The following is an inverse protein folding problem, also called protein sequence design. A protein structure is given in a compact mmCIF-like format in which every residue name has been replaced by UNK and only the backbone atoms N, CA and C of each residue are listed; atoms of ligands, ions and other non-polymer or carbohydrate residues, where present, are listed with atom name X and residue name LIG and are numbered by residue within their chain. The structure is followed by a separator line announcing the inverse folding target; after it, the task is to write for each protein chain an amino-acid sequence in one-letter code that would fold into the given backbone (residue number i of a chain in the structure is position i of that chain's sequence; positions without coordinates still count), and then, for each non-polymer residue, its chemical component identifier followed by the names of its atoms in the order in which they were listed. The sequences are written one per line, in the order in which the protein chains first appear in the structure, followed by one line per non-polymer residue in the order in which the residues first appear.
data_IF_198915334978
#
_entry.id   IF_198915334978
#
_cell.length_a   1.000
_cell.length_b   1.000
_cell.length_c   1.000
_cell.angle_alpha   90.00
_cell.angle_beta   90.00
_cell.angle_gamma   90.00
#
_symmetry.space_group_name_H-M   'P 1'
#
loop_
_entity.id
_entity.type
_entity.pdbx_description
1 polymer ?
#
# COMPACT_ATOMS: atom_id res chain seq x y z
N UNK A 1 -6.00 22.89 -13.96
CA UNK A 1 -6.92 23.51 -14.99
C UNK A 1 -7.57 24.29 -14.31
N UNK A 2 -7.12 26.07 -14.62
CA UNK A 2 -8.32 27.17 -14.61
C UNK A 2 -8.62 27.31 -15.80
N UNK A 3 -9.85 27.66 -15.37
CA UNK A 3 -10.65 28.28 -16.37
C UNK A 3 -11.90 28.44 -15.53
N UNK A 4 -12.24 29.83 -14.94
CA UNK A 4 -13.27 29.80 -14.46
C UNK A 4 -14.84 30.91 -15.94
N UNK A 5 -14.91 29.96 -16.60
CA UNK A 5 -15.90 30.83 -17.15
C UNK A 5 -17.11 31.69 -16.82
N UNK A 6 -16.10 32.90 -17.02
CA UNK A 6 -17.10 34.37 -16.58
C UNK A 6 -18.08 34.57 -17.42
N UNK A 7 -19.06 33.77 -17.32
CA UNK A 7 -20.36 33.92 -18.04
C UNK A 7 -20.61 35.53 -18.31
N UNK A 8 -20.58 36.55 -19.16
CA UNK A 8 -20.99 37.65 -18.82
C UNK A 8 -22.35 37.87 -19.08
N UNK A 9 -23.10 38.28 -17.96
CA UNK A 9 -24.44 38.37 -17.38
C UNK A 9 -25.57 39.59 -17.84
N UNK A 10 -25.59 39.93 -18.70
CA UNK A 10 -26.47 40.89 -19.28
C UNK A 10 -27.38 42.30 -18.44
N UNK A 11 -27.58 43.51 -18.83
CA UNK A 11 -28.21 44.44 -18.13
C UNK A 11 -29.57 44.06 -17.90
N UNK A 12 -30.73 44.12 -17.18
CA UNK A 12 -31.78 43.43 -16.45
C UNK A 12 -33.05 45.00 -17.06
N UNK A 13 -32.09 45.99 -17.90
CA UNK A 13 -33.28 47.13 -18.09
C UNK A 13 -32.88 47.05 -19.61
N UNK A 14 -33.02 46.47 -20.28
CA UNK A 14 -33.05 45.46 -21.93
C UNK A 14 -32.47 47.19 -22.63
N UNK A 15 -31.51 47.80 -22.17
CA UNK A 15 -30.29 48.56 -23.08
C UNK A 15 -30.11 47.34 -23.84
N UNK A 16 -29.42 48.04 -24.71
CA UNK A 16 -28.49 47.29 -25.58
C UNK A 16 -27.12 47.30 -25.60
N UNK A 17 -26.82 47.54 -24.25
CA UNK A 17 -25.44 47.42 -24.09
C UNK A 17 -24.77 45.89 -23.32
N UNK A 18 -24.31 45.32 -23.67
CA UNK A 18 -23.81 43.34 -23.97
C UNK A 18 -23.44 42.91 -22.35
N UNK A 19 -23.01 43.91 -21.50
CA UNK A 19 -22.89 43.61 -20.13
C UNK A 19 -22.80 44.19 -18.97
N UNK A 20 -23.88 43.79 -17.46
CA UNK A 20 -24.07 43.77 -16.68
C UNK A 20 -22.68 43.91 -15.86
N UNK A 21 -21.93 44.87 -15.19
CA UNK A 21 -21.19 44.97 -14.13
C UNK A 21 -21.16 45.47 -13.08
N UNK A 22 -22.40 45.90 -12.72
CA UNK A 22 -23.28 46.74 -11.16
C UNK A 22 -24.63 46.03 -10.76
N UNK A 23 -24.99 46.02 -9.61
CA UNK A 23 -25.85 45.10 -9.16
C UNK A 23 -26.39 46.17 -8.13
N UNK A 24 -27.28 46.62 -8.26
CA UNK A 24 -28.27 47.55 -7.45
C UNK A 24 -29.05 46.59 -6.32
N UNK A 25 -28.62 46.39 -4.90
CA UNK A 25 -28.93 46.05 -4.20
C UNK A 25 -30.77 46.25 -3.45
N UNK A 26 -31.05 47.19 -3.72
CA UNK A 26 -32.18 47.80 -3.61
C UNK A 26 -33.16 47.71 -4.48
N UNK A 27 -32.54 47.58 -5.91
CA UNK A 27 -33.79 47.14 -6.79
C UNK A 27 -33.72 45.90 -7.28
N UNK A 28 -32.74 44.93 -6.56
CA UNK A 28 -32.50 43.72 -6.90
C UNK A 28 -32.01 43.48 -8.44
N UNK A 29 -31.66 44.54 -9.24
CA UNK A 29 -31.24 44.12 -10.60
C UNK A 29 -29.54 44.66 -11.27
N UNK A 30 -29.26 44.16 -11.79
CA UNK A 30 -28.20 44.14 -12.82
C UNK A 30 -28.08 45.38 -13.67
N UNK A 31 -27.08 45.93 -13.32
CA UNK A 31 -27.04 47.08 -14.31
C UNK A 31 -25.60 47.39 -15.65
N UNK A 32 -25.62 47.81 -16.84
CA UNK A 32 -24.69 48.62 -17.21
C UNK A 32 -24.17 49.39 -17.07
N UNK A 33 -22.94 50.36 -16.51
CA UNK A 33 -22.63 50.87 -16.51
C UNK A 33 -23.73 53.09 -16.86
N UNK A 34 -24.16 52.32 -18.43
CA UNK A 34 -25.04 53.46 -18.85
C UNK A 34 -25.99 53.35 -17.92
N UNK A 35 -26.72 52.03 -17.76
CA UNK A 35 -28.19 52.45 -17.05
C UNK A 35 -28.42 52.58 -15.89
N UNK A 36 -26.90 52.52 -15.38
CA UNK A 36 -26.91 53.22 -13.75
C UNK A 36 -26.73 54.64 -13.81
N UNK A 37 -26.24 55.19 -15.04
CA UNK A 37 -25.36 56.69 -14.66
C UNK A 37 -26.64 57.53 -15.42
N UNK A 38 -27.63 56.70 -16.32
CA UNK A 38 -28.60 57.41 -17.18
C UNK A 38 -29.84 57.20 -16.86
N UNK A 39 -30.37 56.21 -16.24
CA UNK A 39 -31.80 55.58 -15.67
C UNK A 39 -31.57 55.95 -14.11
N UNK A 40 -31.03 54.74 -13.14
CA UNK A 40 -30.88 54.58 -11.79
C UNK A 40 -30.40 55.72 -11.16
N UNK A 41 -29.68 56.25 -11.53
CA UNK A 41 -28.51 57.28 -10.48
C UNK A 41 -29.95 59.00 -10.76
N UNK A 42 -30.26 59.22 -12.05
CA UNK A 42 -31.03 60.20 -12.17
C UNK A 42 -32.89 60.17 -11.61
N UNK A 43 -33.04 58.36 -11.39
CA UNK A 43 -34.71 58.73 -10.81
C UNK A 43 -34.22 58.92 -9.48
N UNK A 44 -35.30 59.61 -8.73
CA UNK A 44 -35.13 60.15 -7.22
C UNK A 44 -35.62 58.64 -6.42
N UNK A 45 -36.39 57.71 -6.88
CA UNK A 45 -36.69 56.81 -6.22
C UNK A 45 -35.51 55.91 -5.99
N UNK A 46 -34.64 55.78 -6.61
CA UNK A 46 -33.64 54.91 -6.79
C UNK A 46 -32.09 55.55 -5.83
N UNK A 47 -32.29 56.68 -5.18
CA UNK A 47 -30.84 57.45 -4.70
C UNK A 47 -30.60 56.98 -3.62
N UNK A 48 -30.93 56.14 -2.96
CA UNK A 48 -30.54 55.69 -1.86
C UNK A 48 -30.29 53.68 -2.08
N UNK A 49 -30.31 53.79 -3.01
CA UNK A 49 -30.10 52.19 -3.62
C UNK A 49 -28.41 51.86 -3.50
N UNK A 50 -27.77 50.93 -2.62
CA UNK A 50 -26.53 50.71 -2.75
C UNK A 50 -26.14 49.97 -3.97
N UNK A 51 -25.36 50.54 -4.57
CA UNK A 51 -24.89 49.88 -5.59
C UNK A 51 -23.41 48.79 -6.00
N UNK A 52 -23.00 47.84 -6.25
CA UNK A 52 -21.80 47.03 -6.17
C UNK A 52 -21.40 46.48 -7.16
N UNK A 53 -20.43 46.29 -7.27
CA UNK A 53 -19.30 45.49 -8.37
C UNK A 53 -19.33 44.42 -8.42
N UNK A 54 -20.16 43.57 -9.56
CA UNK A 54 -20.80 42.32 -9.62
C UNK A 54 -19.25 41.08 -9.62
N UNK A 55 -17.75 41.79 -10.52
CA UNK A 55 -16.86 41.17 -10.61
C UNK A 55 -16.17 40.98 -9.17
N UNK A 56 -16.32 42.31 -7.88
CA UNK A 56 -15.51 42.00 -6.79
C UNK A 56 -16.03 41.48 -5.69
N UNK A 57 -17.32 40.88 -5.91
CA UNK A 57 -18.32 40.31 -4.88
C UNK A 57 -18.57 38.59 -5.27
N UNK A 58 -18.01 38.11 -6.70
CA UNK A 58 -18.46 36.79 -6.96
C UNK A 58 -19.62 36.51 -7.58
N UNK A 59 -20.14 36.02 -8.47
CA UNK A 59 -21.63 35.79 -9.37
C UNK A 59 -22.73 34.81 -8.31
N UNK A 60 -21.66 34.09 -7.10
CA UNK A 60 -22.69 33.52 -5.89
C UNK A 60 -23.63 34.12 -5.58
N UNK A 61 -23.30 35.59 -5.03
CA UNK A 61 -24.33 36.63 -4.74
C UNK A 61 -25.76 36.91 -4.86
N UNK A 62 -26.09 37.27 -6.43
CA UNK A 62 -27.30 37.76 -6.87
C UNK A 62 -27.89 37.00 -7.85
N UNK A 63 -28.42 36.15 -7.49
CA UNK A 63 -29.56 35.66 -7.71
C UNK A 63 -30.88 36.11 -7.09
N UNK A 64 -31.56 36.98 -7.80
CA UNK A 64 -32.85 37.35 -7.27
C UNK A 64 -33.38 35.98 -6.14
N UNK A 65 -34.15 36.43 -4.95
CA UNK A 65 -34.52 35.41 -3.84
C UNK A 65 -36.10 34.98 -4.87
N UNK A 66 -36.21 33.58 -4.87
CA UNK A 66 -37.35 33.24 -5.90
C UNK A 66 -38.57 33.45 -4.57
N UNK A 67 -39.55 34.25 -5.17
CA UNK A 67 -40.88 34.80 -4.72
C UNK A 67 -42.09 33.71 -5.32
N UNK A 68 -42.40 33.44 -4.65
CA UNK A 68 -44.46 33.08 -5.04
C UNK A 68 -44.88 33.51 -6.45
N UNK A 69 -45.11 32.49 -7.70
CA UNK A 69 -45.45 32.92 -8.51
C UNK A 69 -46.93 33.66 -8.71
N UNK A 70 -47.74 33.41 -7.62
CA UNK A 70 -49.31 33.37 -7.90
C UNK A 70 -49.19 34.97 -7.05
N UNK A 71 -48.83 35.25 -5.37
CA UNK A 71 -48.63 36.45 -5.03
C UNK A 71 -47.77 37.12 -4.70
N UNK A 72 -46.87 37.07 -5.74
CA UNK A 72 -45.52 37.70 -5.52
C UNK A 72 -44.33 37.95 -4.51
N UNK A 73 -44.54 37.63 -3.58
CA UNK A 73 -44.37 37.30 -1.84
C UNK A 73 -42.83 36.74 -1.98
N UNK A 74 -42.27 37.15 -0.88
CA UNK A 74 -41.31 35.44 -0.55
C UNK A 74 -41.61 34.30 0.38
N UNK A 75 -40.67 33.30 -0.04
CA UNK A 75 -40.99 32.03 0.59
C UNK A 75 -40.98 32.54 1.87
N UNK A 76 -41.80 32.29 2.85
CA UNK A 76 -41.20 31.41 4.83
C UNK A 76 -41.85 30.13 5.24
N UNK A 77 -42.61 29.49 4.20
CA UNK A 77 -42.89 27.65 4.82
C UNK A 77 -42.21 26.61 3.62
N UNK A 78 -42.47 25.51 4.21
CA UNK A 78 -42.07 24.51 3.55
C UNK A 78 -43.26 23.57 3.66
N UNK A 79 -44.06 23.23 2.66
CA UNK A 79 -44.98 22.08 2.76
C UNK A 79 -44.54 20.55 3.02
N UNK A 80 -44.53 19.64 3.74
CA UNK A 80 -43.72 18.45 3.54
C UNK A 80 -44.40 17.95 2.50
N UNK A 81 -46.11 17.62 2.84
CA UNK A 81 -47.01 17.05 1.60
C UNK A 81 -46.76 17.18 0.14
N UNK A 82 -46.55 18.37 -0.16
CA UNK A 82 -46.23 19.15 -1.53
C UNK A 82 -44.88 18.92 -2.11
N UNK A 83 -44.19 19.07 -1.11
CA UNK A 83 -42.83 19.03 -1.08
C UNK A 83 -42.16 20.27 -2.01
N UNK A 84 -42.49 21.57 -1.30
CA UNK A 84 -42.82 22.90 -2.31
C UNK A 84 -42.60 23.75 -1.08
N UNK A 85 -42.12 25.17 -1.72
CA UNK A 85 -42.13 26.23 -1.39
C UNK A 85 -43.20 27.06 -1.14
N UNK A 86 -43.66 27.82 0.41
CA UNK A 86 -44.86 28.63 -0.32
C UNK A 86 -44.90 29.31 0.91
N UNK A 87 -45.76 30.61 0.37
CA UNK A 87 -45.74 32.15 0.98
C UNK A 87 -47.17 32.08 1.64
N UNK A 88 -46.99 33.10 2.69
CA UNK A 88 -47.89 33.18 3.79
C UNK A 88 -49.49 32.77 3.04
N UNK A 89 -49.64 33.52 2.18
CA UNK A 89 -50.89 33.36 0.94
C UNK A 89 -51.25 32.29 0.62
N UNK A 90 -50.11 31.61 0.66
CA UNK A 90 -50.25 29.64 -0.11
C UNK A 90 -51.25 29.26 0.98
N UNK A 91 -50.43 29.76 2.21
CA UNK A 91 -50.21 28.59 3.13
C UNK A 91 -51.99 28.46 4.07
N UNK A 92 -52.63 29.46 3.68
CA UNK A 92 -53.72 29.93 4.19
C UNK A 92 -55.14 29.73 3.04
N UNK A 93 -54.84 29.67 1.97
CA UNK A 93 -55.29 29.15 0.81
C UNK A 93 -55.13 27.72 0.07
N UNK A 94 -54.13 27.66 -0.21
CA UNK A 94 -54.13 26.06 -1.37
C UNK A 94 -53.37 24.88 0.17
N UNK A 95 -52.93 25.51 0.98
CA UNK A 95 -52.36 24.44 1.98
C UNK A 95 -52.55 24.30 3.53
N UNK A 96 -53.69 24.88 3.21
CA UNK A 96 -54.58 25.43 4.96
C UNK A 96 -54.28 24.34 6.00
N UNK A 97 -54.21 22.91 5.48
CA UNK A 97 -54.48 21.58 5.84
C UNK A 97 -52.90 20.47 6.18
N UNK A 98 -52.45 21.78 5.48
CA UNK A 98 -51.14 20.86 5.22
C UNK A 98 -49.96 21.13 6.10
N UNK A 99 -49.37 19.81 6.61
CA UNK A 99 -48.04 20.36 7.26
C UNK A 99 -47.61 21.44 6.90
N UNK A 100 -46.80 22.20 7.47
CA UNK A 100 -45.94 23.29 6.95
C UNK A 100 -44.75 24.17 7.94
N UNK A 101 -43.48 23.47 7.46
CA UNK A 101 -42.50 24.26 8.64
C UNK A 101 -41.71 25.32 8.08
N UNK A 102 -41.30 25.93 8.69
CA UNK A 102 -40.50 27.41 8.55
C UNK A 102 -39.18 27.07 7.86
N UNK A 103 -38.71 27.52 6.65
CA UNK A 103 -38.27 27.21 5.25
C UNK A 103 -36.81 26.57 6.09
N UNK A 104 -36.06 28.30 6.83
CA UNK A 104 -34.95 27.49 7.60
C UNK A 104 -34.98 26.16 8.55
N UNK A 105 -35.91 26.44 9.42
CA UNK A 105 -35.23 24.65 9.85
C UNK A 105 -35.32 23.46 8.36
N UNK A 106 -36.25 23.36 7.77
CA UNK A 106 -36.53 22.53 6.79
C UNK A 106 -34.95 22.17 6.31
N UNK A 107 -34.34 23.82 6.24
CA UNK A 107 -32.84 23.55 5.09
C UNK A 107 -31.99 23.22 6.25
N UNK A 108 -31.68 23.54 7.33
CA UNK A 108 -30.80 23.30 8.67
C UNK A 108 -30.77 21.84 8.62
N UNK A 109 -32.05 21.20 8.58
CA UNK A 109 -32.40 19.63 9.18
C UNK A 109 -31.98 18.99 7.23
N UNK A 110 -31.88 19.24 6.59
CA UNK A 110 -31.50 18.90 4.61
C UNK A 110 -29.76 18.77 4.74
N UNK A 111 -29.59 20.29 4.94
CA UNK A 111 -28.01 20.58 5.45
C UNK A 111 -27.20 18.98 6.20
N UNK A 112 -27.72 18.82 7.43
CA UNK A 112 -27.51 18.16 8.38
C UNK A 112 -27.79 16.70 8.00
N UNK A 113 -28.73 16.53 7.04
CA UNK A 113 -28.91 15.17 6.76
C UNK A 113 -27.91 14.66 5.64
N UNK A 114 -27.59 16.35 4.38
CA UNK A 114 -26.61 16.27 3.38
C UNK A 114 -25.15 15.67 3.58
N UNK A 115 -24.93 16.37 4.67
CA UNK A 115 -23.49 16.25 5.46
C UNK A 115 -23.28 15.51 6.14
N UNK A 116 -24.72 14.20 6.82
CA UNK A 116 -24.55 12.79 6.97
C UNK A 116 -24.09 11.99 5.69
N UNK A 117 -24.64 12.16 4.84
CA UNK A 117 -24.90 11.18 3.77
C UNK A 117 -23.06 11.65 3.27
N UNK A 118 -22.74 12.91 2.91
CA UNK A 118 -21.72 13.33 2.09
C UNK A 118 -20.44 12.42 3.31
N UNK A 119 -20.14 12.34 4.60
CA UNK A 119 -19.40 11.44 5.64
C UNK A 119 -19.27 10.21 5.33
N UNK A 120 -20.64 9.79 5.04
CA UNK A 120 -20.53 8.20 4.64
C UNK A 120 -20.35 7.93 3.16
N UNK A 121 -20.28 9.10 2.11
CA UNK A 121 -19.87 8.37 0.80
C UNK A 121 -18.22 8.61 0.92
N UNK A 122 -17.49 9.66 1.88
CA UNK A 122 -16.28 9.77 1.62
C UNK A 122 -15.72 8.98 2.43
N UNK A 123 -16.18 7.96 3.00
CA UNK A 123 -15.60 6.81 3.98
C UNK A 123 -15.81 6.12 2.77
N UNK A 124 -16.67 5.38 1.82
CA UNK A 124 -16.81 4.40 1.30
C UNK A 124 -16.39 4.81 -0.05
N UNK A 125 -15.71 5.53 -0.47
CA UNK A 125 -14.71 6.68 -1.76
C UNK A 125 -13.40 5.52 -0.71
N UNK A 126 -13.09 6.17 -0.01
CA UNK A 126 -11.48 5.48 1.13
C UNK A 126 -11.44 4.17 1.15
N UNK A 127 -12.46 3.06 1.37
CA UNK A 127 -12.72 1.85 1.46
C UNK A 127 -12.67 1.12 0.15
N UNK A 128 -13.23 1.86 -0.86
CA UNK A 128 -13.36 1.25 -2.32
C UNK A 128 -11.92 1.25 -3.01
N UNK A 129 -11.02 2.73 -2.50
CA UNK A 129 -10.28 3.00 -2.87
C UNK A 129 -9.21 2.03 -2.90
N UNK A 130 -8.96 1.50 -1.31
CA UNK A 130 -8.00 0.86 -0.37
C UNK A 130 -8.45 -0.94 -0.99
N UNK A 131 -9.87 -1.29 -1.37
CA UNK A 131 -9.76 -2.70 -2.03
C UNK A 131 -9.51 -2.60 -3.05
N UNK A 132 -9.42 -1.50 -4.20
CA UNK A 132 -8.70 -1.35 -5.57
C UNK A 132 -7.25 -1.36 -5.03
N UNK A 133 -6.62 -0.89 -4.77
CA UNK A 133 -5.43 -0.52 -4.72
C UNK A 133 -4.58 -2.44 -3.77
N UNK A 134 -5.31 -3.09 -2.94
CA UNK A 134 -4.87 -4.68 -2.86
C UNK A 134 -5.45 -5.52 -4.33
N UNK A 135 -6.65 -5.10 -4.92
CA UNK A 135 -6.79 -6.11 -6.26
C UNK A 135 -5.72 -5.98 -6.82
N UNK A 136 -4.94 -4.47 -7.25
CA UNK A 136 -3.65 -4.67 -8.31
C UNK A 136 -3.04 -5.02 -7.86
N UNK A 137 -2.26 -4.89 -6.26
CA UNK A 137 -1.11 -5.79 -5.23
C UNK A 137 -1.17 -7.35 -5.72
N UNK A 138 -2.56 -7.60 -5.51
CA UNK A 138 -2.72 -9.29 -5.76
C UNK A 138 -2.57 -9.70 -7.47
N UNK A 139 -3.05 -8.80 -8.37
CA UNK A 139 -2.78 -8.86 -9.41
C UNK A 139 -1.07 -8.88 -9.39
N UNK A 140 -0.59 -8.22 -9.39
CA UNK A 140 0.71 -8.06 -9.48
C UNK A 140 1.21 -9.25 -8.87
N UNK A 141 1.20 -9.50 -7.71
CA UNK A 141 1.91 -10.76 -6.96
C UNK A 141 1.45 -12.22 -7.93
N UNK A 142 0.10 -12.54 -8.21
CA UNK A 142 -0.17 -13.48 -9.48
C UNK A 142 0.90 -13.77 -10.21
N UNK A 143 1.07 -12.38 -11.04
CA UNK A 143 1.93 -12.20 -12.37
C UNK A 143 2.95 -12.27 -11.99
N UNK A 144 3.78 -12.42 -11.01
CA UNK A 144 5.05 -12.55 -10.69
C UNK A 144 5.22 -13.82 -10.43
N UNK A 145 4.46 -14.84 -9.07
CA UNK A 145 3.69 -15.70 -9.04
C UNK A 145 3.99 -16.99 -10.54
N UNK A 146 3.04 -17.12 -11.11
CA UNK A 146 3.15 -17.30 -12.65
C UNK A 146 4.36 -17.10 -13.25
N UNK A 147 4.74 -15.98 -13.54
CA UNK A 147 6.27 -15.94 -14.12
C UNK A 147 7.08 -16.90 -13.69
N UNK A 148 7.49 -17.11 -11.99
CA UNK A 148 8.22 -17.43 -11.33
C UNK A 148 8.54 -19.28 -11.47
N UNK A 149 7.12 -19.92 -11.89
CA UNK A 149 6.43 -20.82 -11.50
C UNK A 149 6.85 -21.62 -12.83
N UNK A 150 6.94 -20.31 -14.05
CA UNK A 150 7.25 -21.11 -15.60
C UNK A 150 8.10 -21.04 -15.90
N UNK A 151 9.36 -20.28 -15.02
CA UNK A 151 10.75 -19.96 -14.79
C UNK A 151 11.35 -21.51 -14.06
N UNK A 152 10.25 -21.75 -13.15
CA UNK A 152 11.24 -23.02 -12.28
C UNK A 152 10.96 -24.00 -13.40
N UNK A 153 9.86 -24.02 -13.74
CA UNK A 153 9.38 -25.89 -14.66
C UNK A 153 10.68 -26.09 -15.94
N UNK A 154 10.60 -24.40 -16.55
CA UNK A 154 11.68 -24.52 -17.64
C UNK A 154 13.14 -25.16 -17.33
N UNK A 155 13.50 -24.49 -15.80
CA UNK A 155 14.87 -24.75 -15.50
C UNK A 155 15.24 -26.24 -15.11
N UNK A 156 14.14 -26.54 -14.49
CA UNK A 156 14.06 -27.80 -13.75
C UNK A 156 14.20 -28.71 -15.22
N UNK A 157 13.35 -28.79 -16.03
CA UNK A 157 13.59 -29.67 -17.73
C UNK A 157 14.64 -29.51 -18.30
N UNK A 158 15.43 -28.30 -18.48
CA UNK A 158 17.04 -27.88 -18.80
C UNK A 158 17.95 -28.42 -17.73
N UNK A 159 17.88 -28.72 -16.57
CA UNK A 159 18.94 -29.89 -15.79
C UNK A 159 18.32 -31.07 -15.84
N UNK A 160 17.10 -31.35 -16.23
CA UNK A 160 16.60 -32.97 -16.77
C UNK A 160 17.41 -33.52 -17.93
N UNK A 161 17.24 -32.65 -19.15
CA UNK A 161 18.16 -32.66 -20.24
C UNK A 161 19.42 -32.61 -20.33
N UNK A 162 20.00 -31.72 -19.26
CA UNK A 162 21.05 -32.09 -19.28
C UNK A 162 22.11 -33.30 -18.82
N UNK A 163 20.91 -34.10 -17.56
CA UNK A 163 21.41 -35.30 -17.12
C UNK A 163 21.06 -36.46 -18.28
N UNK A 164 20.36 -36.46 -19.17
CA UNK A 164 20.21 -37.26 -19.93
C UNK A 164 21.03 -37.27 -21.15
N UNK A 165 21.56 -36.08 -21.64
CA UNK A 165 22.19 -35.72 -22.60
C UNK A 165 23.93 -36.21 -22.49
N UNK A 166 24.25 -35.85 -21.03
CA UNK A 166 25.80 -36.34 -20.35
C UNK A 166 25.70 -37.55 -20.15
N UNK A 167 24.26 -38.37 -19.91
CA UNK A 167 24.71 -39.82 -19.54
C UNK A 167 24.82 -40.30 -21.18
N UNK A 168 24.16 -39.84 -22.41
CA UNK A 168 23.85 -40.39 -23.63
C UNK A 168 25.53 -40.05 -23.70
N UNK A 169 26.39 -39.09 -23.55
CA UNK A 169 27.67 -39.16 -23.96
C UNK A 169 28.74 -40.45 -23.69
N UNK A 170 28.18 -40.17 -22.20
CA UNK A 170 28.86 -41.58 -21.61
C UNK A 170 28.89 -42.52 -22.17
N UNK A 171 27.61 -43.05 -22.29
CA UNK A 171 27.26 -44.43 -22.95
C UNK A 171 28.09 -44.22 -24.35
N UNK A 172 27.75 -43.31 -25.72
CA UNK A 172 28.49 -42.94 -26.63
C UNK A 172 29.88 -43.42 -26.59
N UNK A 173 30.71 -42.58 -25.76
CA UNK A 173 32.08 -42.51 -25.35
C UNK A 173 32.21 -44.26 -24.79
N UNK A 174 31.96 -44.71 -24.28
CA UNK A 174 32.34 -46.41 -23.39
C UNK A 174 32.02 -47.02 -24.85
N UNK A 175 31.21 -47.36 -25.35
CA UNK A 175 30.91 -47.39 -26.81
C UNK A 175 32.35 -47.34 -28.04
N UNK A 176 32.21 -46.63 -28.06
CA UNK A 176 33.22 -45.48 -28.87
C UNK A 176 34.78 -46.49 -28.31
N UNK A 177 35.12 -46.05 -27.18
CA UNK A 177 36.44 -46.61 -26.49
C UNK A 177 36.68 -48.27 -26.16
N UNK A 178 35.59 -48.78 -26.43
CA UNK A 178 35.45 -50.23 -26.24
C UNK A 178 36.39 -50.87 -28.24
N UNK A 179 35.25 -50.03 -28.64
CA UNK A 179 35.70 -50.81 -30.14
C UNK A 179 36.86 -50.14 -30.69
N UNK A 180 37.51 -49.02 -30.23
CA UNK A 180 38.87 -48.63 -30.20
C UNK A 180 40.06 -49.70 -29.85
N UNK A 181 39.64 -50.02 -28.67
CA UNK A 181 40.38 -51.37 -27.95
C UNK A 181 40.65 -52.40 -28.18
N UNK A 182 39.38 -52.67 -28.93
CA UNK A 182 39.35 -54.08 -29.46
C UNK A 182 39.39 -54.33 -30.74
N UNK A 183 39.58 -53.10 -31.58
CA UNK A 183 40.14 -52.81 -33.24
C UNK A 183 41.67 -52.94 -32.64
N UNK A 184 42.17 -52.48 -31.52
CA UNK A 184 43.48 -52.41 -31.53
C UNK A 184 44.47 -53.93 -31.04
N UNK A 185 43.57 -54.47 -30.33
CA UNK A 185 44.03 -56.40 -29.87
C UNK A 185 43.58 -57.14 -31.42
N UNK A 186 42.65 -56.86 -32.38
CA UNK A 186 42.86 -57.24 -33.46
C UNK A 186 43.84 -57.24 -34.16
N UNK A 187 43.94 -55.83 -34.57
CA UNK A 187 45.19 -55.75 -35.45
C UNK A 187 45.96 -56.21 -35.31
N UNK A 188 46.69 -56.10 -34.03
CA UNK A 188 47.87 -56.58 -33.14
C UNK A 188 48.07 -58.15 -33.73
N UNK A 189 46.95 -58.90 -33.27
CA UNK A 189 46.61 -60.40 -33.74
C UNK A 189 46.81 -60.56 -35.20
N UNK A 190 46.42 -59.94 -36.01
CA UNK A 190 46.66 -60.09 -37.33
C UNK A 190 48.17 -59.48 -37.92
N UNK A 191 48.65 -58.62 -37.56
CA UNK A 191 50.08 -58.44 -37.62
C UNK A 191 50.43 -59.59 -37.09
N UNK A 192 50.98 -60.46 -36.35
CA UNK A 192 51.25 -61.73 -35.64
C UNK A 192 51.02 -62.79 -36.51
N UNK A 193 49.63 -63.21 -37.18
CA UNK A 193 49.12 -64.15 -38.12
C UNK A 193 49.92 -63.71 -39.53
N UNK A 194 49.73 -62.85 -39.77
CA UNK A 194 50.58 -62.27 -41.10
C UNK A 194 52.25 -62.41 -41.50
N UNK A 195 52.39 -62.27 -40.17
CA UNK A 195 54.33 -62.45 -40.04
C UNK A 195 54.06 -64.13 -39.77
N UNK A 196 53.90 -64.88 -39.03
CA UNK A 196 53.91 -66.17 -39.07
C UNK A 196 53.54 -66.96 -40.48
N UNK A 197 52.75 -66.51 -40.71
CA UNK A 197 52.01 -66.90 -42.66
C UNK A 197 53.34 -66.85 -43.35
N UNK A 198 53.65 -65.76 -43.37
CA UNK A 198 55.05 -65.07 -44.08
C UNK A 198 56.38 -65.71 -43.68
N UNK A 199 56.83 -66.54 -42.89
CA UNK A 199 57.91 -66.98 -42.03
C UNK A 199 57.47 -68.66 -42.69
N UNK A 200 56.38 -69.09 -42.45
CA UNK A 200 55.97 -70.75 -42.68
C UNK A 200 56.41 -70.70 -44.16
N UNK A 201 56.03 -69.62 -44.72
CA UNK A 201 55.69 -69.53 -46.58
C UNK A 201 57.11 -69.78 -46.92
N UNK A 202 58.22 -68.64 -46.63
CA UNK A 202 59.82 -68.60 -46.72
C UNK A 202 60.30 -69.94 -46.08
N UNK A 203 60.34 -70.70 -45.43
CA UNK A 203 60.56 -71.97 -44.75
C UNK A 203 59.77 -73.08 -45.73
N UNK A 204 58.70 -72.70 -46.24
CA UNK A 204 58.47 -73.80 -47.35
C UNK A 204 58.99 -73.56 -48.48
N UNK A 205 59.19 -72.40 -48.79
CA UNK A 205 60.27 -72.22 -50.24
C UNK A 205 61.46 -72.83 -50.26
N UNK A 206 62.33 -72.64 -49.05
CA UNK A 206 63.43 -72.78 -48.46
C UNK A 206 63.61 -74.90 -48.60
N UNK A 207 62.80 -75.51 -48.11
CA UNK A 207 62.45 -76.71 -48.04
C UNK A 207 62.49 -77.77 -49.95
N UNK A 208 60.98 -76.75 -50.72
CA UNK A 208 61.42 -77.25 -51.89
C UNK A 208 62.34 -76.83 -52.61
N UNK A 209 63.18 -75.78 -52.36
CA UNK A 209 64.83 -76.00 -52.78
C UNK A 209 65.95 -77.23 -52.24
N UNK A 210 65.79 -77.37 -50.91
CA UNK A 210 66.86 -77.86 -50.99
C UNK A 210 66.41 -79.45 -51.28
N UNK A 211 64.88 -79.92 -50.89
CA UNK A 211 64.75 -81.19 -51.90
C UNK A 211 64.30 -81.42 -53.68
N UNK A 212 65.31 -79.94 -54.02
CA UNK A 212 65.32 -79.85 -56.18
C UNK A 212 67.02 -80.00 -55.61
N UNK A 213 68.02 -80.24 -54.87
CA UNK A 213 69.23 -80.22 -54.53
C UNK A 213 69.63 -82.15 -54.94
N UNK A 214 70.31 -82.05 -55.86
CA UNK A 214 70.79 -83.32 -56.48
C UNK A 214 72.32 -84.07 -55.82
N UNK A 215 73.33 -83.27 -54.90
CA UNK A 215 74.17 -83.52 -54.49
C UNK A 215 73.95 -84.17 -52.63
N UNK A 216 73.65 -84.77 -52.35
CA UNK A 216 73.36 -85.39 -50.97
C UNK A 216 74.49 -84.62 -49.65
N UNK A 217 75.62 -84.52 -50.22
CA UNK A 217 76.30 -83.58 -48.86
C UNK A 217 75.82 -82.31 -48.81
N UNK A 218 75.50 -81.36 -49.84
CA UNK A 218 74.33 -80.37 -49.92
C UNK A 218 73.42 -80.14 -49.15
N UNK A 219 72.70 -81.22 -49.56
CA UNK A 219 71.41 -81.91 -49.08
C UNK A 219 71.14 -81.85 -47.77
N UNK A 220 72.11 -82.68 -47.24
CA UNK A 220 72.50 -82.77 -45.73
C UNK A 220 72.74 -81.71 -44.80
N UNK A 221 73.76 -81.21 -45.19
CA UNK A 221 74.06 -79.24 -44.90
C UNK A 221 73.14 -78.73 -44.36
N UNK A 222 72.37 -78.09 -45.89
CA UNK A 222 70.94 -77.91 -46.06
C UNK A 222 70.08 -78.22 -44.74
N UNK A 223 70.06 -79.63 -44.77
CA UNK A 223 68.46 -80.04 -43.88
C UNK A 223 68.49 -79.69 -42.67
N UNK A 224 70.05 -80.19 -42.42
CA UNK A 224 71.06 -79.61 -40.89
C UNK A 224 70.89 -78.46 -40.58
N UNK A 225 70.64 -77.35 -41.27
CA UNK A 225 70.36 -76.03 -41.01
C UNK A 225 68.60 -75.14 -41.13
N UNK A 226 67.96 -75.96 -41.53
CA UNK A 226 66.94 -75.86 -41.47
C UNK A 226 65.93 -76.43 -39.94
N UNK A 227 66.40 -77.58 -39.29
CA UNK A 227 66.26 -78.53 -38.31
C UNK A 227 65.55 -77.66 -37.24
N UNK A 228 66.54 -76.43 -37.05
CA UNK A 228 65.84 -75.26 -36.16
C UNK A 228 64.40 -74.43 -36.13
N UNK A 229 64.93 -73.94 -37.57
CA UNK A 229 64.13 -73.05 -37.98
C UNK A 229 62.48 -74.07 -38.01
N UNK A 230 62.56 -75.44 -38.28
CA UNK A 230 61.73 -76.29 -38.13
C UNK A 230 60.92 -76.29 -36.60
N UNK A 231 61.53 -76.41 -35.54
CA UNK A 231 60.97 -76.61 -34.48
C UNK A 231 60.59 -75.52 -33.94
N UNK A 232 61.09 -74.21 -33.91
CA UNK A 232 60.46 -73.07 -34.05
C UNK A 232 58.97 -72.65 -34.30
N UNK A 233 59.05 -73.03 -35.62
CA UNK A 233 57.38 -72.26 -36.27
C UNK A 233 56.28 -73.50 -35.29
N UNK A 234 57.11 -74.98 -35.52
CA UNK A 234 56.40 -75.64 -34.75
C UNK A 234 55.63 -75.66 -33.54
N UNK A 235 56.53 -74.76 -32.60
CA UNK A 235 56.20 -74.89 -31.42
C UNK A 235 55.43 -73.81 -31.22
N UNK A 236 54.94 -72.77 -32.31
CA UNK A 236 54.51 -71.42 -31.94
C UNK A 236 53.13 -72.40 -32.35
N UNK A 237 52.06 -72.31 -31.67
CA UNK A 237 51.02 -72.61 -31.22
C UNK A 237 50.11 -71.08 -32.47
N UNK A 238 49.60 -71.29 -33.52
CA UNK A 238 48.13 -70.41 -33.32
C UNK A 238 47.09 -70.54 -32.98
N UNK A 239 46.72 -69.61 -32.18
CA UNK A 239 45.06 -69.84 -31.23
C UNK A 239 44.38 -69.77 -32.00
N UNK A 240 43.18 -71.35 -31.71
CA UNK A 240 42.56 -70.82 -32.71
C UNK A 240 40.59 -70.85 -32.42
N UNK A 241 40.31 -69.49 -33.25
CA UNK A 241 39.29 -68.74 -33.20
C UNK A 241 39.44 -67.38 -32.20
N UNK A 242 39.14 -66.56 -33.09
CA UNK A 242 38.92 -65.07 -32.42
C UNK A 242 37.23 -65.17 -32.33
N UNK A 243 36.45 -65.77 -31.19
CA UNK A 243 35.54 -65.47 -30.93
C UNK A 243 34.83 -63.87 -30.46
N UNK A 244 34.53 -62.98 -31.54
CA UNK A 244 34.02 -61.78 -31.36
C UNK A 244 33.98 -61.26 -29.35
N UNK A 245 35.12 -60.12 -28.78
CA UNK A 245 34.29 -60.02 -27.53
C UNK A 245 32.86 -58.74 -27.72
N UNK A 246 31.87 -58.94 -27.22
CA UNK A 246 31.05 -58.16 -27.78
C UNK A 246 30.58 -57.23 -26.53
N UNK A 247 30.11 -55.81 -26.98
CA UNK A 247 29.98 -54.71 -25.67
C UNK A 247 28.55 -55.44 -25.57
N UNK A 248 28.15 -55.92 -24.17
CA UNK A 248 26.86 -56.08 -23.67
C UNK A 248 25.76 -55.39 -24.45
N UNK A 249 25.04 -55.63 -25.22
CA UNK A 249 23.86 -54.71 -25.91
C UNK A 249 23.32 -53.76 -25.50
N UNK A 250 22.72 -52.59 -25.67
CA UNK A 250 22.69 -51.28 -25.05
C UNK A 250 21.23 -51.83 -24.35
N UNK A 251 21.72 -51.51 -23.02
CA UNK A 251 20.23 -52.26 -21.89
C UNK A 251 19.45 -51.02 -21.32
N UNK A 252 18.25 -50.40 -22.05
CA UNK A 252 17.76 -49.16 -21.96
C UNK A 252 17.15 -49.38 -20.04
N UNK A 253 16.90 -50.46 -19.92
CA UNK A 253 16.73 -50.62 -17.71
C UNK A 253 17.79 -49.67 -17.42
N UNK A 254 19.11 -50.28 -17.51
CA UNK A 254 20.18 -49.71 -16.63
C UNK A 254 20.66 -48.00 -17.09
N UNK A 255 20.73 -47.98 -18.54
CA UNK A 255 20.52 -46.63 -19.08
C UNK A 255 19.75 -46.00 -17.88
N UNK A 256 18.32 -46.14 -17.90
CA UNK A 256 17.55 -45.49 -17.35
C UNK A 256 17.26 -45.53 -16.00
N UNK A 257 18.24 -46.27 -15.24
CA UNK A 257 18.08 -46.10 -14.23
C UNK A 257 19.30 -45.52 -13.45
N UNK A 258 20.45 -45.75 -14.45
CA UNK A 258 21.44 -44.50 -13.98
C UNK A 258 20.85 -43.16 -14.33
N UNK A 259 20.04 -42.40 -14.97
CA UNK A 259 19.65 -41.29 -15.56
C UNK A 259 18.67 -40.86 -13.87
N UNK A 260 17.54 -42.09 -13.78
CA UNK A 260 17.14 -41.71 -12.26
C UNK A 260 17.44 -41.85 -11.13
N UNK A 261 19.12 -42.30 -10.94
CA UNK A 261 19.67 -42.55 -9.86
C UNK A 261 20.60 -41.01 -9.45
N UNK A 262 20.72 -40.65 -10.77
CA UNK A 262 21.32 -39.11 -10.76
C UNK A 262 20.49 -37.95 -10.66
N UNK A 263 19.24 -38.17 -10.86
CA UNK A 263 18.12 -37.30 -10.73
C UNK A 263 18.23 -37.28 -9.11
N UNK A 264 18.07 -38.59 -8.28
CA UNK A 264 17.72 -38.96 -7.35
C UNK A 264 18.93 -37.99 -6.32
N UNK A 265 19.90 -38.24 -6.86
CA UNK A 265 21.39 -36.85 -6.24
C UNK A 265 21.22 -35.85 -6.52
N UNK A 266 20.98 -35.11 -7.47
CA UNK A 266 20.22 -33.92 -7.44
C UNK A 266 19.48 -32.90 -6.92
N UNK A 267 18.09 -34.44 -6.66
CA UNK A 267 17.16 -33.70 -5.89
C UNK A 267 17.57 -33.64 -4.49
N UNK A 268 18.48 -34.72 -3.94
CA UNK A 268 18.64 -34.45 -2.54
C UNK A 268 19.48 -33.64 -2.70
N UNK A 269 20.46 -33.21 -3.21
CA UNK A 269 21.07 -31.95 -2.77
C UNK A 269 20.71 -30.39 -2.55
N UNK A 270 19.70 -30.54 -3.50
CA UNK A 270 18.45 -29.28 -3.71
C UNK A 270 18.03 -29.34 -2.31
N UNK A 271 17.62 -30.46 -2.13
CA UNK A 271 16.27 -29.94 -0.72
C UNK A 271 17.12 -29.70 0.68
N UNK A 272 18.76 -30.45 0.34
CA UNK A 272 19.31 -30.09 1.72
C UNK A 272 19.73 -28.90 1.80
N UNK A 273 19.92 -28.32 0.51
CA UNK A 273 20.40 -26.72 0.18
C UNK A 273 19.32 -26.09 0.50
N UNK A 274 18.11 -26.29 0.09
CA UNK A 274 16.61 -25.71 0.35
C UNK A 274 16.42 -25.47 2.07
N UNK A 275 16.92 -26.65 2.57
CA UNK A 275 16.65 -26.95 4.04
C UNK A 275 17.55 -25.82 4.43
N UNK A 276 18.87 -25.76 4.73
CA UNK A 276 19.76 -24.85 5.31
C UNK A 276 20.01 -23.32 5.04
N UNK A 277 19.01 -23.22 3.88
CA UNK A 277 18.66 -21.24 3.35
C UNK A 277 17.50 -21.19 4.62
N UNK A 278 16.25 -22.10 4.77
CA UNK A 278 15.20 -21.96 5.31
C UNK A 278 15.61 -21.65 7.14
N UNK A 279 16.36 -23.18 7.56
CA UNK A 279 17.12 -22.40 8.79
C UNK A 279 18.00 -20.97 9.19
N UNK A 280 18.72 -21.02 7.84
CA UNK A 280 19.28 -19.41 8.13
C UNK A 280 18.62 -18.35 8.43
N UNK A 281 17.06 -18.64 7.31
CA UNK A 281 15.85 -17.58 7.28
C UNK A 281 15.87 -17.27 8.68
N UNK A 282 15.13 -18.88 9.40
CA UNK A 282 14.66 -18.72 10.46
C UNK A 282 14.88 -18.05 11.96
N UNK A 283 16.55 -18.84 11.91
CA UNK A 283 17.69 -17.86 12.77
C UNK A 283 17.46 -16.35 12.50
N UNK A 284 17.47 -15.47 11.72
CA UNK A 284 17.55 -14.53 11.22
C UNK A 284 16.11 -13.70 11.29
N UNK A 285 15.21 -14.14 11.50
CA UNK A 285 13.88 -13.33 11.50
C UNK A 285 13.61 -13.98 13.09
N UNK A 286 14.47 -15.17 14.09
CA UNK A 286 14.43 -15.41 15.48
C UNK A 286 14.70 -13.70 16.20
N UNK A 287 16.52 -13.58 15.73
CA UNK A 287 17.17 -12.58 15.83
C UNK A 287 16.50 -11.31 15.63
N UNK A 288 16.09 -10.65 14.53
CA UNK A 288 14.70 -9.89 14.52
C UNK A 288 13.50 -9.55 15.66
N UNK A 289 12.95 -10.86 15.84
CA UNK A 289 12.02 -11.02 17.08
C UNK A 289 12.57 -10.42 18.47
N UNK A 290 13.99 -11.08 18.47
CA UNK A 290 14.45 -10.66 19.66
C UNK A 290 14.85 -9.33 19.89
N UNK A 291 15.40 -8.57 18.77
CA UNK A 291 15.78 -7.39 18.85
C UNK A 291 14.45 -6.51 19.12
N UNK A 292 13.25 -6.75 18.19
CA UNK A 292 12.34 -5.93 18.46
C UNK A 292 11.32 -5.99 19.89
N UNK A 293 11.11 -7.37 20.38
CA UNK A 293 10.90 -7.40 21.86
C UNK A 293 11.83 -6.81 22.75
N UNK A 294 13.26 -6.70 22.59
CA UNK A 294 14.06 -5.59 23.24
C UNK A 294 13.55 -4.05 23.50
N UNK A 295 13.26 -3.45 22.08
CA UNK A 295 13.30 -2.28 21.44
C UNK A 295 11.37 -1.96 22.20
N UNK A 296 10.92 -2.93 21.97
CA UNK A 296 9.40 -2.99 22.54
C UNK A 296 9.50 -2.38 24.20
N UNK A 297 9.81 -2.92 24.78
CA UNK A 297 10.27 -3.25 26.54
C UNK A 297 10.94 -1.88 26.86
N UNK A 298 12.14 -1.39 25.50
CA UNK A 298 12.83 -0.17 26.14
C UNK A 298 11.30 0.96 25.96
N UNK A 299 10.90 1.50 25.05
CA UNK A 299 9.73 1.85 24.30
C UNK A 299 9.20 2.50 25.85
N UNK A 300 8.08 0.94 26.24
CA UNK A 300 7.26 1.16 27.18
C UNK A 300 8.19 1.56 28.90
N UNK A 301 9.27 1.16 28.59
CA UNK A 301 10.12 1.68 30.11
C UNK A 301 10.08 3.16 29.90
N UNK A 302 10.32 3.88 28.77
CA UNK A 302 10.63 4.72 28.58
C UNK A 302 9.48 5.63 29.07
N UNK A 303 8.22 5.02 28.57
CA UNK A 303 6.85 5.78 28.29
C UNK A 303 6.41 5.78 29.88
N UNK A 304 6.61 4.88 30.46
CA UNK A 304 6.42 4.68 32.14
C UNK A 304 7.21 5.88 33.05
N UNK A 305 8.46 5.60 32.61
CA UNK A 305 9.26 7.16 33.16
C UNK A 305 8.51 8.30 32.94
N UNK A 306 8.14 8.85 31.68
CA UNK A 306 7.41 9.61 31.68
C UNK A 306 6.10 10.15 32.10
N UNK A 307 5.16 9.21 32.23
CA UNK A 307 4.42 9.17 32.61
C UNK A 307 4.20 9.27 34.26
N UNK A 308 5.58 8.68 35.30
CA UNK A 308 5.72 8.77 36.32
C UNK A 308 6.09 10.23 36.49
N UNK A 309 6.90 10.90 35.64
CA UNK A 309 7.33 12.28 36.29
C UNK A 309 6.44 13.40 35.90
N UNK A 310 5.02 13.03 34.82
CA UNK A 310 3.80 13.89 34.64
C UNK A 310 3.02 13.72 35.99
N UNK A 311 2.91 12.59 36.69
CA UNK A 311 2.17 11.93 37.40
C UNK A 311 2.31 13.44 39.12
N UNK A 312 3.98 12.88 39.42
CA UNK A 312 4.80 13.95 40.10
C UNK A 312 4.24 15.52 40.27
N UNK A 313 4.27 16.01 38.53
CA UNK A 313 4.05 16.98 38.51
C UNK A 313 2.55 17.51 38.60
N UNK A 314 1.48 16.52 38.25
CA UNK A 314 0.07 16.44 38.25
C UNK A 314 0.22 16.46 40.49
N UNK A 315 0.61 15.92 41.02
CA UNK A 315 0.95 15.47 42.28
C UNK A 315 1.29 17.15 43.22
N UNK A 316 1.88 17.47 42.51
CA UNK A 316 2.42 18.65 43.07
C UNK A 316 1.39 20.39 42.91
N UNK A 317 1.01 19.82 41.48
CA UNK A 317 -0.05 21.16 40.78
C UNK A 317 -1.32 21.08 42.21
N UNK A 318 -1.56 20.05 42.17
CA UNK A 318 -2.52 19.61 43.11
C UNK A 318 -2.70 20.04 44.49
N UNK A 319 -1.55 19.94 45.12
CA UNK A 319 -1.27 19.95 46.53
C UNK A 319 -1.24 21.94 46.69
N UNK A 320 -0.53 22.71 45.41
CA UNK A 320 -0.49 23.98 45.29
C UNK A 320 -2.34 24.71 45.10
N UNK A 321 -2.74 23.56 44.42
CA UNK A 321 -4.36 23.76 44.09
C UNK A 321 -5.54 23.98 45.52
N UNK A 322 -5.15 22.83 45.99
CA UNK A 322 -5.59 22.83 47.91
C UNK A 322 -4.62 23.70 48.43
N UNK A 323 -3.85 24.41 48.55
CA UNK A 323 -3.09 25.32 49.10
C UNK A 323 -4.22 26.95 49.15
N UNK A 324 -4.04 27.19 47.69
CA UNK A 324 -4.53 28.60 47.09
C UNK A 324 -6.01 28.00 47.43
N UNK A 325 -7.02 27.36 47.67
CA UNK A 325 -8.19 26.95 48.14
C UNK A 325 -8.95 27.37 49.08
N UNK A 326 -7.47 26.87 50.35
CA UNK A 326 -7.50 27.09 51.54
C UNK A 326 -7.39 28.88 51.91
N UNK A 327 -6.33 28.94 51.35
CA UNK A 327 -6.37 30.72 51.23
C UNK A 327 -7.67 31.64 50.88
N UNK A 328 -8.13 30.80 49.75
CA UNK A 328 -9.30 31.77 49.10
C UNK A 328 -10.63 31.34 50.48
N UNK A 329 -10.74 29.95 50.88
CA UNK A 329 -11.70 29.69 51.81
C UNK A 329 -11.89 31.17 53.11
N UNK A 330 -10.70 31.26 53.38
CA UNK A 330 -9.95 32.62 54.62
C UNK A 330 -10.17 33.30 54.42
N UNK A 331 -9.98 33.91 52.77
CA UNK A 331 -10.57 34.81 52.45
C UNK A 331 -11.66 35.39 52.43
N UNK A 332 -12.48 34.57 52.18
CA UNK A 332 -14.07 34.37 51.62
C UNK A 332 -14.92 34.17 53.71
N UNK A 333 -13.81 33.80 54.17
CA UNK A 333 -14.49 33.97 55.74
C UNK A 333 -14.21 35.50 56.68
N UNK A 334 -13.07 36.07 55.84
CA UNK A 334 -12.48 37.51 56.42
C UNK A 334 -14.24 38.78 55.18
N UNK A 335 -14.17 38.64 54.35
CA UNK A 335 -15.20 38.77 53.57
C UNK A 335 -16.62 38.74 54.17
N UNK A 336 -17.12 37.84 54.90
CA UNK A 336 -18.38 37.80 55.74
C UNK A 336 -18.24 38.27 56.89
N UNK A 337 -17.55 38.48 57.68
CA UNK A 337 -16.92 39.24 58.72
C UNK A 337 -17.28 40.58 58.42
N UNK A 338 -16.29 41.03 57.11
CA UNK A 338 -16.59 42.36 56.54
C UNK A 338 -17.87 42.61 56.54
N UNK A 339 -18.46 42.33 55.53
CA UNK A 339 -20.30 42.24 55.22
C UNK A 339 -21.13 42.31 56.35
N UNK A 340 -20.85 41.58 57.62
CA UNK A 340 -21.52 41.61 58.80
C UNK A 340 -21.34 42.72 59.68
N UNK A 341 -20.01 43.55 59.80
CA UNK A 341 -19.78 44.29 60.05
C UNK A 341 -20.64 45.97 59.16
N UNK A 342 -20.59 45.46 58.09
CA UNK A 342 -21.20 46.45 56.91
C UNK A 342 -22.51 46.89 57.35
N UNK A 343 -23.55 45.65 57.62
CA UNK A 343 -25.00 45.28 58.05
C UNK A 343 -24.96 45.97 59.15
N UNK A 344 -24.31 46.19 60.45
CA UNK A 344 -24.04 46.61 61.87
C UNK A 344 -23.97 48.23 61.31
N UNK A 345 -23.16 48.67 60.66
CA UNK A 345 -22.24 49.91 60.63
C UNK A 345 -24.17 50.69 59.83
N UNK A 346 -24.63 49.96 58.49
CA UNK A 346 -25.92 50.49 58.08
C UNK A 346 -27.00 50.82 59.16
N UNK A 347 -27.28 49.74 59.97
CA UNK A 347 -28.17 49.92 60.95
C UNK A 347 -28.34 50.69 62.06
N UNK A 348 -26.39 51.26 62.56
CA UNK A 348 -26.29 52.50 63.53
C UNK A 348 -26.28 53.20 62.73
N UNK A 349 -25.72 53.88 61.15
CA UNK A 349 -26.37 54.92 60.63
C UNK A 349 -28.19 55.02 60.59
N UNK A 350 -28.21 54.23 60.48
CA UNK A 350 -30.32 54.45 60.39
C UNK A 350 -30.42 55.24 61.57
N UNK A 351 -30.29 54.57 62.88
CA UNK A 351 -30.35 54.75 64.36
C UNK A 351 -29.85 56.23 64.36
N UNK A 352 -29.00 56.43 63.75
CA UNK A 352 -28.35 57.86 64.30
C UNK A 352 -29.52 58.69 62.85
N UNK A 353 -29.56 58.82 61.99
CA UNK A 353 -30.94 59.22 61.37
C UNK A 353 -32.29 59.84 61.82
N UNK A 354 -32.51 58.26 62.50
CA UNK A 354 -34.13 58.69 62.58
C UNK A 354 -33.20 59.56 64.46
N UNK A 355 -32.69 58.84 65.29
CA UNK A 355 -32.06 59.69 66.37
C UNK A 355 -32.29 61.70 66.03
N UNK A 356 -31.62 61.56 64.63
CA UNK A 356 -31.51 62.88 64.58
C UNK A 356 -32.53 63.52 63.78
N UNK A 357 -33.69 62.63 63.21
CA UNK A 357 -35.23 63.18 63.26
C UNK A 357 -35.98 64.03 64.23
N UNK A 358 -35.58 62.80 65.73
CA UNK A 358 -36.48 62.80 66.75
C UNK A 358 -35.57 64.09 67.64
N UNK A 359 -34.26 64.11 67.12
CA UNK A 359 -33.79 65.46 67.97
C UNK A 359 -34.01 67.21 67.28
N UNK A 360 -34.53 66.73 66.15
CA UNK A 360 -34.95 67.97 65.02
C UNK A 360 -36.45 68.33 65.82
N UNK A 361 -37.32 66.87 65.74
CA UNK A 361 -38.87 66.76 66.43
C UNK A 361 -38.99 67.72 67.47
N UNK A 362 -37.79 66.82 68.24
CA UNK A 362 -37.77 67.72 69.63
C UNK A 362 -37.05 69.41 70.31
N UNK A 363 -36.31 69.80 69.04
CA UNK A 363 -36.23 71.16 68.81
C UNK A 363 -37.07 72.00 68.91
N UNK A 364 -38.24 71.46 67.31
CA UNK A 364 -39.34 72.18 67.25
C UNK A 364 -40.40 72.29 68.10
N UNK A 365 -40.47 70.79 69.13
CA UNK A 365 -41.49 71.23 70.11
C UNK A 365 -40.96 72.18 71.48
N UNK A 366 -39.92 72.01 71.02
CA UNK A 366 -39.35 72.55 72.80
C UNK A 366 -39.89 74.52 72.33
N UNK A 367 -39.42 74.57 70.82
CA UNK A 367 -39.43 76.03 70.69
C UNK A 367 -41.26 76.29 69.95
N UNK A 368 -41.98 75.43 70.55
CA UNK A 368 -43.41 75.21 70.20
C UNK A 368 -44.09 75.62 71.66
N UNK A 369 -43.67 74.75 73.16
CA UNK A 369 -43.50 75.06 74.03
C UNK A 369 -42.53 76.29 74.56
N UNK A 370 -42.19 76.65 74.17
CA UNK A 370 -41.55 78.19 74.56
C UNK A 370 -41.87 79.40 73.92
N UNK A 371 -42.88 79.17 72.93
CA UNK A 371 -43.95 79.98 72.62
C UNK A 371 -45.18 79.92 72.89
N UNK A 372 -45.46 78.35 73.57
CA UNK A 372 -46.92 78.51 74.77
C UNK A 372 -46.40 79.06 75.99
N UNK A 373 -46.03 79.86 76.81
CA UNK A 373 -45.09 80.42 77.65
C UNK A 373 -44.75 81.58 78.00
N UNK A 374 -44.90 82.34 76.33
CA UNK A 374 -44.74 83.94 76.15
C UNK A 374 -46.40 84.21 76.36
#
# INVERSE_FOLDING_TARGET
MNMAQCTAQKCDFSCNDEVAVLYCKGCSRRLCLKCKLNVHDKVQQFKDHEVVNIEKEGNLVFKPQPVCVTHKKTFLYYCSRCECLTCEDCMTSNHNEHKTEKIRNVADACRANLNKIIEHFKTKVETVEKKLATIETHAFEIKTDCASYVSRVENTTGELHSIIDRQKLISSTTASDFQYFENQILYGKKIFLNQHKNETADLLLKFENILRETNDSTFLIGWKALQTDVQIINEETVDPLLEPSCIEIFNPEIFTKSVIDEIDVQFQMRLSEQLKERERKVTELSDENENLKKDIKQRKQNELSKMKEQDKKVTSLTNDISELQNKLINKQEEIDVLLKLSGQLKEKERKVTDLSSENENLKMDIKRKQNELS
#
